data_IF_507672862734
#
_entry.id   IF_507672862734
#
_cell.length_a   1.000
_cell.length_b   1.000
_cell.length_c   1.000
_cell.angle_alpha   90.00
_cell.angle_beta   90.00
_cell.angle_gamma   90.00
#
_symmetry.space_group_name_H-M   'P 1'
#
loop_
_entity.id
_entity.type
_entity.pdbx_description
1 polymer ?
#
# COMPACT_ATOMS: atom_id res chain seq x y z
N UNK A 1 -11.09 6.12 -13.92
CA UNK A 1 -10.66 5.37 -13.50
C UNK A 1 -8.97 4.92 -13.54
N UNK A 2 -8.49 4.54 -14.95
CA UNK A 2 -7.00 4.60 -14.94
C UNK A 2 -5.72 5.45 -14.42
N UNK A 3 -6.50 7.03 -14.81
CA UNK A 3 -5.57 7.98 -14.31
C UNK A 3 -5.34 7.77 -12.65
N UNK A 4 -6.42 7.52 -11.94
CA UNK A 4 -6.51 7.25 -10.40
C UNK A 4 -5.73 5.98 -10.09
N UNK A 5 -5.31 5.01 -10.56
CA UNK A 5 -4.41 3.81 -10.49
C UNK A 5 -3.53 3.69 -10.28
N UNK A 6 -3.23 4.76 -11.72
CA UNK A 6 -1.53 4.91 -12.41
C UNK A 6 -0.83 6.22 -11.24
N UNK A 7 -1.78 6.85 -10.85
CA UNK A 7 -1.11 7.98 -9.91
C UNK A 7 -0.97 7.20 -8.53
N UNK A 8 -1.65 6.21 -7.47
CA UNK A 8 -2.14 5.79 -6.76
C UNK A 8 -0.78 4.52 -6.66
N UNK A 9 -1.08 3.71 -7.35
CA UNK A 9 0.39 2.55 -8.19
C UNK A 9 1.61 3.25 -8.13
N UNK A 10 1.61 4.28 -8.56
CA UNK A 10 3.21 4.97 -9.02
C UNK A 10 3.18 5.48 -7.38
N UNK A 11 2.78 6.29 -6.36
CA UNK A 11 3.20 6.50 -4.98
C UNK A 11 3.48 5.30 -4.29
N UNK A 12 2.99 4.10 -4.79
CA UNK A 12 2.86 2.74 -3.71
C UNK A 12 4.09 2.28 -4.27
N UNK A 13 4.69 2.43 -5.37
CA UNK A 13 5.28 1.58 -6.02
C UNK A 13 7.13 2.42 -5.63
N UNK A 14 7.05 3.64 -5.84
CA UNK A 14 8.05 4.69 -5.40
C UNK A 14 8.60 5.00 -4.33
N UNK A 15 7.36 5.37 -3.82
CA UNK A 15 7.55 6.42 -3.22
C UNK A 15 7.38 5.59 -1.23
N UNK A 16 6.85 4.10 -1.41
CA UNK A 16 6.29 3.73 -0.67
C UNK A 16 7.43 2.47 -0.20
N UNK A 17 8.53 2.54 -0.92
CA UNK A 17 9.45 1.42 -0.78
C UNK A 17 10.36 1.12 0.49
N UNK A 18 10.53 2.62 1.12
CA UNK A 18 10.84 2.07 2.50
C UNK A 18 10.02 1.58 3.17
N UNK A 19 9.00 1.40 3.40
CA UNK A 19 7.96 0.22 4.12
C UNK A 19 8.16 -1.06 3.87
N UNK A 20 8.09 -1.18 2.37
CA UNK A 20 8.60 -2.55 1.80
C UNK A 20 9.80 -3.06 1.98
N UNK A 21 10.27 -2.39 1.76
CA UNK A 21 12.04 -3.09 2.08
C UNK A 21 12.62 -3.09 3.46
N UNK A 22 12.09 -1.69 3.94
CA UNK A 22 13.27 -1.81 5.65
C UNK A 22 11.81 -2.40 6.96
N UNK A 23 10.68 -1.98 6.33
CA UNK A 23 9.69 -2.36 7.31
C UNK A 23 9.16 -3.65 7.31
N UNK A 24 8.94 -3.97 6.35
CA UNK A 24 8.72 -5.75 5.40
C UNK A 24 9.35 -6.60 5.62
N UNK A 25 10.76 -5.90 5.25
CA UNK A 25 11.66 -6.57 4.56
C UNK A 25 11.97 -7.60 3.56
N UNK A 26 10.93 -6.80 2.73
CA UNK A 26 10.54 -7.82 1.08
C UNK A 26 12.47 -7.45 0.02
N UNK A 27 12.48 -8.08 -0.94
CA UNK A 27 13.13 -7.56 -1.88
C UNK A 27 13.61 -7.96 -3.07
N UNK A 28 13.53 -7.18 -4.41
CA UNK A 28 13.24 -8.23 -5.83
C UNK A 28 14.69 -8.10 -6.51
N UNK A 29 14.96 -9.85 -6.72
CA UNK A 29 16.03 -10.12 -7.31
C UNK A 29 16.25 -10.52 -8.58
N UNK A 30 15.48 -9.75 -9.57
CA UNK A 30 15.81 -10.16 -11.13
C UNK A 30 16.33 -8.99 -11.65
N UNK A 31 17.10 -9.32 -12.95
CA UNK A 31 17.86 -7.74 -13.34
C UNK A 31 16.83 -7.21 -14.11
N UNK A 32 16.87 -5.77 -13.69
CA UNK A 32 15.75 -5.21 -14.78
C UNK A 32 16.29 -3.62 -14.46
N UNK A 33 16.00 -2.62 -15.20
CA UNK A 33 16.11 -1.04 -14.92
C UNK A 33 14.96 -0.85 -13.60
N UNK A 34 15.97 -0.10 -12.63
CA UNK A 34 14.61 -0.42 -11.06
C UNK A 34 15.11 1.32 -11.04
N UNK A 35 14.12 1.80 -10.34
CA UNK A 35 13.57 3.23 -9.91
C UNK A 35 13.76 2.94 -8.16
N UNK A 36 14.52 3.37 -7.30
CA UNK A 36 14.29 3.23 -6.02
C UNK A 36 14.14 1.61 -5.68
N UNK A 37 14.79 0.66 -6.21
CA UNK A 37 15.33 -0.85 -6.10
C UNK A 37 14.20 -1.74 -6.76
N UNK A 38 12.71 -0.86 -7.42
CA UNK A 38 11.64 -1.38 -7.64
C UNK A 38 11.96 -1.62 -9.57
N UNK A 39 11.82 -2.37 -9.85
CA UNK A 39 11.78 -2.65 -11.36
C UNK A 39 10.43 -2.10 -12.06
N UNK A 40 10.82 -1.22 -13.20
CA UNK A 40 9.80 -0.63 -13.75
C UNK A 40 8.92 -1.72 -14.55
N UNK A 41 8.84 -3.17 -14.59
CA UNK A 41 8.45 -3.89 -14.96
C UNK A 41 6.91 -4.08 -14.00
N UNK A 42 7.51 -4.15 -12.47
CA UNK A 42 6.73 -4.47 -11.79
C UNK A 42 5.08 -3.57 -11.39
N UNK A 43 5.49 -1.95 -11.66
CA UNK A 43 4.78 -0.70 -11.72
C UNK A 43 3.97 -1.21 -13.03
N UNK A 44 3.89 -1.39 -14.08
CA UNK A 44 3.18 -1.83 -15.38
C UNK A 44 1.91 -3.21 -14.96
N UNK A 45 2.56 -3.88 -14.52
CA UNK A 45 1.84 -5.43 -13.56
C UNK A 45 0.95 -5.29 -12.19
N UNK A 46 1.41 -3.98 -11.42
CA UNK A 46 0.52 -3.34 -10.37
C UNK A 46 -0.34 -2.57 -11.17
N UNK A 47 -0.23 -2.12 -12.34
CA UNK A 47 -1.31 -1.07 -12.70
C UNK A 47 -2.47 -1.90 -13.04
N UNK A 48 -2.44 -2.63 -13.56
CA UNK A 48 -3.68 -4.53 -14.04
C UNK A 48 -3.62 -4.64 -13.13
N UNK A 49 -2.99 -5.16 -12.11
CA UNK A 49 -3.45 -5.86 -10.51
C UNK A 49 -4.32 -4.83 -9.82
N UNK A 50 -4.02 -3.60 -9.50
CA UNK A 50 -4.74 -3.21 -9.06
C UNK A 50 -6.04 -2.69 -9.31
N UNK A 51 -6.34 -2.14 -10.89
CA UNK A 51 -7.40 -2.07 -11.42
C UNK A 51 -9.02 -2.82 -11.64
N UNK A 52 -7.86 -3.83 -11.42
CA UNK A 52 -8.80 -5.61 -11.25
C UNK A 52 -9.29 -5.20 -9.71
N UNK A 53 -8.53 -5.18 -9.00
CA UNK A 53 -8.97 -5.23 -7.47
C UNK A 53 -9.83 -4.40 -7.00
N UNK A 54 -9.74 -3.22 -7.70
CA UNK A 54 -10.67 -1.68 -7.08
C UNK A 54 -11.98 -1.71 -7.81
N UNK A 55 -12.24 -2.32 -9.29
CA UNK A 55 -13.23 -3.14 -9.89
C UNK A 55 -14.03 -4.10 -9.18
N UNK A 56 -13.83 -5.12 -9.09
CA UNK A 56 -14.15 -6.14 -8.06
C UNK A 56 -14.53 -5.25 -6.78
N UNK A 57 -14.18 -4.52 -6.33
CA UNK A 57 -13.90 -4.24 -4.83
C UNK A 57 -15.61 -3.22 -5.07
N UNK A 58 -16.04 -2.17 -6.23
CA UNK A 58 -16.61 -1.70 -7.08
C UNK A 58 -17.89 -2.44 -6.98
N UNK A 59 -17.63 -3.44 -7.60
CA UNK A 59 -19.03 -4.58 -7.88
C UNK A 59 -19.58 -5.11 -6.85
N UNK A 60 -18.93 -5.27 -5.71
CA UNK A 60 -18.84 -6.12 -4.61
C UNK A 60 -19.81 -5.34 -3.76
N UNK A 61 -19.04 -3.88 -3.67
CA UNK A 61 -19.65 -2.72 -2.59
C UNK A 61 -20.90 -2.02 -3.03
N UNK A 62 -21.17 -1.79 -4.25
CA UNK A 62 -22.61 -1.70 -5.15
C UNK A 62 -23.34 -2.81 -5.08
N UNK A 63 -22.86 -3.74 -4.81
CA UNK A 63 -24.34 -5.18 -5.17
C UNK A 63 -24.49 -5.41 -3.43
N UNK A 64 -23.40 -5.19 -2.45
CA UNK A 64 -23.90 -5.04 -1.41
C UNK A 64 -24.71 -3.95 -0.82
N UNK A 65 -24.83 -2.90 -0.88
CA UNK A 65 -25.18 -1.54 -0.79
C UNK A 65 -27.01 -1.59 -1.26
N UNK A 66 -27.30 -2.43 -2.22
CA UNK A 66 -28.28 -2.72 -2.97
C UNK A 66 -29.04 -3.70 -2.25
N UNK A 67 -28.20 -4.64 -1.67
CA UNK A 67 -29.15 -5.62 -0.90
C UNK A 67 -29.37 -5.31 0.64
N UNK A 68 -28.40 -4.68 1.22
CA UNK A 68 -29.13 -3.99 2.53
C UNK A 68 -29.74 -2.57 2.73
N UNK A 69 -29.87 -2.46 1.63
CA UNK A 69 -30.76 -0.67 1.06
C UNK A 69 -32.38 -0.63 2.13
N UNK A 70 -32.79 -1.85 2.93
CA UNK A 70 -33.90 -2.07 3.24
C UNK A 70 -33.09 -2.02 5.06
N UNK A 71 -32.48 -2.08 5.62
CA UNK A 71 -31.77 -2.25 6.81
C UNK A 71 -31.77 -0.67 7.71
N UNK A 72 -31.61 -0.68 8.76
CA UNK A 72 -31.38 0.68 8.98
C UNK A 72 -29.85 0.94 9.24
N UNK A 73 -29.66 2.72 9.23
CA UNK A 73 -28.09 3.30 8.65
C UNK A 73 -27.05 2.70 9.36
N UNK A 74 -27.27 2.69 10.47
CA UNK A 74 -26.39 1.97 11.27
C UNK A 74 -25.53 0.45 10.99
N UNK A 75 -26.84 -0.29 10.71
CA UNK A 75 -26.26 -1.80 10.49
C UNK A 75 -25.70 -1.78 8.76
N UNK A 76 -26.22 -0.70 7.88
CA UNK A 76 -25.70 -0.34 6.14
C UNK A 76 -24.09 0.03 6.38
N UNK A 77 -23.81 0.66 7.75
CA UNK A 77 -22.49 1.97 7.72
C UNK A 77 -21.61 0.92 8.74
N UNK A 78 -22.21 -0.14 9.19
CA UNK A 78 -21.22 -1.40 9.93
C UNK A 78 -21.11 -2.73 8.98
N UNK A 79 -21.63 -2.79 8.12
CA UNK A 79 -21.49 -3.59 7.13
C UNK A 79 -21.27 -3.24 6.13
N UNK A 80 -20.92 -2.30 5.75
CA UNK A 80 -19.78 -1.48 4.58
C UNK A 80 -18.54 -1.74 4.90
N UNK A 81 -18.19 -1.37 5.94
CA UNK A 81 -17.35 -1.18 6.83
C UNK A 81 -16.36 -2.66 7.47
N UNK A 82 -17.13 -3.34 7.53
CA UNK A 82 -16.92 -5.14 7.90
C UNK A 82 -16.37 -5.43 6.66
N UNK A 83 -17.01 -5.03 5.33
CA UNK A 83 -17.04 -5.53 4.21
C UNK A 83 -15.59 -5.00 3.20
N UNK A 84 -15.51 -3.68 3.54
CA UNK A 84 -14.16 -3.22 3.53
C UNK A 84 -13.29 -3.88 3.81
N UNK A 85 -12.70 -3.88 5.25
CA UNK A 85 -11.85 -4.97 6.32
C UNK A 85 -11.51 -6.12 6.03
N UNK A 86 -12.23 -7.05 5.56
CA UNK A 86 -12.47 -8.23 4.74
C UNK A 86 -12.21 -8.48 3.68
N UNK A 87 -12.43 -7.76 2.34
CA UNK A 87 -12.33 -7.58 1.20
C UNK A 87 -10.76 -7.04 1.38
N UNK A 88 -10.78 -5.62 1.86
CA UNK A 88 -8.53 -5.12 1.90
C UNK A 88 -7.63 -6.50 2.18
N UNK A 89 -7.97 -7.35 3.72
CA UNK A 89 -7.37 -7.94 3.66
C UNK A 89 -6.99 -9.39 3.19
N UNK A 90 -8.32 -10.00 2.61
CA UNK A 90 -8.28 -10.63 1.90
C UNK A 90 -7.77 -10.75 0.67
N UNK A 91 -7.26 -9.64 -0.23
CA UNK A 91 -6.98 -9.27 -1.32
C UNK A 91 -5.41 -8.88 -0.96
N UNK A 92 -5.13 -8.32 0.12
CA UNK A 92 -3.61 -8.31 0.80
C UNK A 92 -2.88 -9.45 1.10
N UNK A 93 -3.69 -10.44 1.60
CA UNK A 93 -3.09 -11.62 1.90
C UNK A 93 -2.75 -12.96 0.63
N UNK A 94 -4.38 -12.48 -0.42
CA UNK A 94 -3.59 -13.64 -1.81
C UNK A 94 -2.40 -12.92 -2.26
N UNK A 95 -2.46 -11.50 -2.41
CA UNK A 95 -0.86 -10.95 -3.14
C UNK A 95 0.11 -11.25 -2.04
N UNK A 96 0.24 -11.13 -0.90
CA UNK A 96 1.13 -11.58 -0.31
C UNK A 96 1.46 -13.43 -0.60
N UNK A 97 0.80 -14.02 -0.70
CA UNK A 97 0.70 -15.41 -1.40
C UNK A 97 1.00 -15.90 -2.36
N UNK A 98 0.69 -14.97 -3.69
CA UNK A 98 0.69 -14.76 -4.68
C UNK A 98 2.42 -14.30 -4.95
N UNK A 99 2.97 -13.05 -4.69
CA UNK A 99 4.21 -12.84 -4.56
C UNK A 99 5.43 -13.99 -3.39
N UNK A 100 4.69 -14.53 -2.34
CA UNK A 100 6.12 -15.24 -1.66
C UNK A 100 6.17 -16.40 -2.50
N UNK A 101 5.06 -16.99 -3.77
CA UNK A 101 5.53 -17.95 -4.69
C UNK A 101 6.61 -17.23 -5.86
N UNK A 102 6.69 -16.16 -6.03
CA UNK A 102 7.69 -15.50 -7.57
C UNK A 102 8.74 -15.85 -6.92
N UNK A 103 9.64 -16.47 -7.97
CA UNK A 103 11.12 -16.91 -7.40
C UNK A 103 12.14 -15.75 -7.67
N UNK A 104 11.71 -14.22 -8.09
CA UNK A 104 12.55 -13.21 -8.21
C UNK A 104 11.77 -12.47 -6.90
N UNK A 105 11.17 -13.38 -5.92
CA UNK A 105 10.50 -11.74 -4.62
C UNK A 105 10.92 -13.02 -3.82
N UNK A 106 11.78 -12.02 -2.30
CA UNK A 106 12.12 -12.54 -1.26
C UNK A 106 11.51 -11.49 -0.33
N UNK A 107 11.53 -12.57 1.09
CA UNK A 107 11.18 -11.98 2.49
C UNK A 107 11.95 -12.79 3.43
N UNK A 108 12.58 -11.67 4.17
CA UNK A 108 13.32 -11.78 5.24
C UNK A 108 12.78 -13.36 6.31
N UNK A 109 11.14 -12.80 6.76
CA UNK A 109 10.42 -13.04 7.65
C UNK A 109 9.16 -13.63 6.75
N UNK A 110 8.81 -14.98 6.20
CA UNK A 110 8.04 -15.24 5.33
C UNK A 110 6.35 -15.48 6.95
N UNK A 111 7.05 -15.91 7.68
CA UNK A 111 5.87 -16.13 8.74
C UNK A 111 5.02 -14.83 9.14
N UNK A 112 6.08 -14.14 8.74
CA UNK A 112 5.67 -12.57 9.69
C UNK A 112 4.85 -12.10 8.81
N UNK A 113 5.56 -12.23 7.36
CA UNK A 113 4.42 -11.56 6.20
C UNK A 113 3.20 -11.68 5.97
N UNK A 114 2.91 -13.21 6.31
CA UNK A 114 1.17 -13.84 6.24
C UNK A 114 0.69 -13.13 7.09
N UNK A 115 0.97 -13.20 8.40
CA UNK A 115 0.49 -12.59 9.29
C UNK A 115 0.26 -10.94 10.03
N UNK A 116 1.76 -10.45 9.76
CA UNK A 116 1.27 -8.49 10.11
C UNK A 116 1.85 -7.99 8.47
N UNK A 117 2.26 -8.48 7.83
CA UNK A 117 2.56 -7.82 6.50
C UNK A 117 1.63 -7.27 5.65
N UNK A 118 0.85 -8.89 5.49
CA UNK A 118 -0.74 -8.92 4.99
C UNK A 118 -1.65 -7.94 5.50
N UNK A 119 -1.28 -7.45 7.09
CA UNK A 119 -2.41 -6.26 7.68
C UNK A 119 -1.98 -4.91 7.28
N UNK A 120 -0.83 -4.94 7.10
CA UNK A 120 0.23 -3.75 6.74
C UNK A 120 -0.45 -3.30 5.71
N UNK A 121 -0.32 -4.38 4.52
CA UNK A 121 -0.42 -3.97 3.25
C UNK A 121 -2.12 -3.94 2.91
N UNK A 122 -2.65 -4.32 3.76
CA UNK A 122 -4.33 -3.92 3.35
C UNK A 122 -4.51 -2.85 4.01
N UNK A 123 -3.94 -2.27 4.63
CA UNK A 123 -3.97 -0.56 4.60
C UNK A 123 -4.24 0.15 3.46
N UNK A 124 -3.82 -0.12 2.49
CA UNK A 124 -3.85 0.21 0.79
C UNK A 124 -5.24 0.20 0.53
N UNK A 125 -5.50 -0.99 0.60
CA UNK A 125 -7.28 -1.42 0.34
C UNK A 125 -7.96 -0.53 1.32
N UNK A 126 -7.99 -0.60 2.13
CA UNK A 126 -8.89 0.21 3.93
C UNK A 126 -9.38 1.59 2.75
N UNK A 127 -8.11 1.87 2.38
CA UNK A 127 -8.35 3.53 1.74
C UNK A 127 -8.72 3.62 0.62
N UNK A 128 -7.99 2.77 -0.04
CA UNK A 128 -8.31 2.83 -1.51
C UNK A 128 -9.20 2.38 -2.29
N UNK A 129 -10.51 1.65 -1.38
CA UNK A 129 -11.23 0.96 -2.19
C UNK A 129 -12.66 2.13 -1.64
N UNK A 130 -12.84 2.64 -0.86
CA UNK A 130 -13.87 3.53 -0.81
C UNK A 130 -13.60 4.84 -1.41
N UNK A 131 -12.19 4.97 -1.15
CA UNK A 131 -11.90 6.23 -2.41
C UNK A 131 -12.47 6.13 -3.59
N UNK A 132 -12.11 4.90 -4.19
CA UNK A 132 -11.82 4.64 -5.90
C UNK A 132 -13.71 4.81 -6.17
N UNK A 133 -14.20 4.20 -5.39
CA UNK A 133 -15.85 3.63 -4.82
C UNK A 133 -16.41 5.01 -5.94
N UNK A 134 -16.03 6.34 -5.08
CA UNK A 134 -16.57 7.40 -5.42
C UNK A 134 -16.38 7.88 -6.94
N UNK A 135 -15.66 7.70 -7.68
CA UNK A 135 -15.03 7.90 -9.36
C UNK A 135 -16.16 7.78 -9.89
N UNK A 136 -17.47 8.59 -10.87
CA UNK A 136 -18.33 8.63 -11.47
C UNK A 136 -19.40 7.77 -10.52
N UNK A 137 -19.66 7.84 -9.67
CA UNK A 137 -20.75 6.71 -9.09
C UNK A 137 -22.08 7.75 -8.87
N UNK A 138 -21.99 9.14 -8.75
CA UNK A 138 -23.32 10.01 -8.95
C UNK A 138 -23.55 10.35 -10.13
N UNK A 139 -25.17 9.46 -10.41
CA UNK A 139 -25.54 10.06 -12.02
C UNK A 139 -25.35 11.55 -12.70
N UNK A 140 -24.57 11.72 -13.37
CA UNK A 140 -24.35 12.89 -13.76
C UNK A 140 -23.34 13.92 -13.43
N UNK A 141 -22.50 13.19 -12.26
CA UNK A 141 -21.33 13.94 -11.70
C UNK A 141 -19.90 13.27 -12.57
N UNK A 142 -19.67 13.66 -13.70
CA UNK A 142 -18.50 13.10 -14.20
C UNK A 142 -17.47 13.78 -13.71
N UNK A 143 -16.37 12.64 -13.23
CA UNK A 143 -15.35 13.27 -12.90
C UNK A 143 -14.18 13.87 -13.93
N UNK A 144 -13.57 14.84 -13.65
CA UNK A 144 -12.52 15.55 -14.51
C UNK A 144 -11.19 15.30 -14.67
N UNK A 145 -10.30 14.86 -15.48
CA UNK A 145 -8.61 14.32 -15.06
C UNK A 145 -8.18 15.06 -13.97
N UNK A 146 -8.13 16.18 -13.39
CA UNK A 146 -7.58 17.06 -12.84
C UNK A 146 -8.43 16.82 -11.41
N UNK A 147 -9.52 16.39 -10.98
CA UNK A 147 -10.20 16.37 -9.99
C UNK A 147 -9.72 14.66 -9.52
N UNK A 148 -9.68 13.35 -10.37
CA UNK A 148 -9.37 12.45 -10.36
C UNK A 148 -7.76 12.21 -9.71
N UNK A 149 -7.36 13.08 -10.29
CA UNK A 149 -5.59 13.41 -9.73
C UNK A 149 -5.36 13.47 -8.31
N UNK A 150 -5.46 14.45 -8.49
CA UNK A 150 -5.83 15.24 -6.73
C UNK A 150 -6.47 14.23 -6.16
N UNK A 151 -7.67 13.71 -5.91
CA UNK A 151 -8.44 13.20 -5.01
C UNK A 151 -7.13 11.57 -4.90
N UNK A 152 -6.79 10.88 -6.37
CA UNK A 152 -5.75 10.02 -5.81
C UNK A 152 -4.24 10.09 -5.26
N UNK A 153 -3.85 11.43 -5.48
CA UNK A 153 -2.55 11.76 -4.42
C UNK A 153 -3.34 11.87 -2.92
N UNK A 154 -4.26 12.69 -2.22
CA UNK A 154 -5.48 12.48 -1.42
C UNK A 154 -5.48 11.22 -0.56
N UNK A 155 -5.95 10.47 -1.40
CA UNK A 155 -5.63 9.13 -0.94
C UNK A 155 -4.39 8.30 -0.66
N UNK A 156 -3.28 8.45 -1.60
CA UNK A 156 -1.92 8.03 -1.30
C UNK A 156 -1.50 8.94 0.05
N UNK A 157 -1.56 10.48 0.01
CA UNK A 157 -1.56 10.60 1.25
C UNK A 157 -1.58 10.63 2.54
N UNK A 158 -3.62 9.46 2.75
CA UNK A 158 -3.72 9.25 4.05
C UNK A 158 -3.24 7.88 4.00
N UNK A 159 -3.23 7.07 3.18
CA UNK A 159 -2.43 6.10 3.29
C UNK A 159 -1.05 6.11 3.96
N UNK A 160 -0.47 6.99 3.56
CA UNK A 160 0.93 7.19 4.11
C UNK A 160 0.79 7.68 4.95
N UNK A 161 0.23 8.31 5.53
CA UNK A 161 -0.45 8.86 7.38
C UNK A 161 -0.04 7.55 7.97
N UNK A 162 -1.03 6.83 7.34
CA UNK A 162 -1.21 5.42 8.18
C UNK A 162 -0.01 4.32 8.48
N UNK A 163 0.46 4.23 7.74
CA UNK A 163 1.77 3.97 7.23
C UNK A 163 2.71 4.25 8.42
N UNK A 164 3.01 5.73 8.45
CA UNK A 164 3.76 6.20 9.28
C UNK A 164 3.94 6.03 10.88
N UNK A 165 2.32 6.02 11.16
CA UNK A 165 2.04 5.98 12.70
C UNK A 165 2.02 4.28 12.69
N UNK A 166 1.84 3.34 11.81
CA UNK A 166 1.72 1.81 12.68
C UNK A 166 3.45 1.91 12.48
N UNK A 167 4.86 2.94 11.90
CA UNK A 167 5.60 2.70 11.62
C UNK A 167 6.01 2.92 13.05
N UNK A 168 5.90 4.03 13.66
CA UNK A 168 6.05 4.69 14.62
C UNK A 168 6.17 3.99 16.05
N UNK A 169 4.61 3.61 15.70
CA UNK A 169 3.59 2.52 16.95
C UNK A 169 4.19 1.25 17.30
N UNK A 170 4.46 0.94 16.43
CA UNK A 170 4.83 -1.06 16.16
C UNK A 170 5.75 -1.17 15.70
N UNK A 171 6.60 -0.21 14.73
CA UNK A 171 7.75 -0.42 14.15
C UNK A 171 8.18 -1.35 13.19
N UNK A 172 9.46 -2.04 12.83
CA UNK A 172 9.58 -2.75 11.64
C UNK A 172 8.96 -4.49 11.84
N UNK A 173 8.71 -5.15 10.93
CA UNK A 173 8.24 -6.92 11.46
C UNK A 173 9.79 -7.47 11.56
N UNK A 174 10.50 -6.99 10.54
CA UNK A 174 11.70 -7.96 10.67
C UNK A 174 13.02 -7.26 12.06
N UNK A 175 13.55 -7.74 11.93
CA UNK A 175 15.02 -7.45 13.13
C UNK A 175 16.35 -6.54 12.08
N UNK A 176 16.01 -5.18 12.53
CA UNK A 176 16.88 -4.59 11.75
C UNK A 176 18.45 -5.41 12.04
N UNK A 177 18.66 -5.85 11.26
CA UNK A 177 20.28 -6.00 10.93
C UNK A 177 21.46 -5.20 11.75
N UNK A 178 21.86 -5.59 13.27
CA UNK A 178 23.04 -4.89 13.73
C UNK A 178 23.76 -3.99 13.31
N UNK A 179 23.26 -3.15 12.14
CA UNK A 179 24.38 -2.12 11.73
C UNK A 179 24.00 -1.04 12.91
N UNK A 180 25.25 -0.70 13.64
CA UNK A 180 25.27 0.42 14.36
C UNK A 180 25.09 1.48 13.77
N UNK A 181 23.63 1.88 13.68
CA UNK A 181 22.72 3.19 12.74
C UNK A 181 22.71 3.73 14.04
N UNK A 182 24.23 4.96 14.36
CA UNK A 182 23.76 6.08 15.15
C UNK A 182 22.61 6.46 14.83
N UNK A 183 21.67 6.44 15.99
CA UNK A 183 20.21 7.16 15.81
C UNK A 183 20.74 8.21 15.25
N UNK A 184 20.10 8.82 13.79
CA UNK A 184 19.64 10.25 13.45
C UNK A 184 18.50 10.24 13.81
N UNK A 185 17.79 11.35 14.65
CA UNK A 185 16.72 11.52 13.77
C UNK A 185 16.62 12.36 12.87
N UNK A 186 16.09 11.80 11.73
CA UNK A 186 15.95 12.43 10.22
C UNK A 186 14.82 11.65 9.48
N UNK A 187 14.49 12.36 8.66
CA UNK A 187 13.37 11.50 7.53
C UNK A 187 14.33 10.13 6.49
N UNK A 188 14.31 9.00 6.79
CA UNK A 188 14.86 8.11 5.99
C UNK A 188 15.47 8.39 4.42
N UNK A 189 15.10 9.78 3.78
CA UNK A 189 15.29 9.55 2.44
C UNK A 189 16.94 10.89 2.53
N UNK A 190 17.47 11.69 3.63
CA UNK A 190 18.14 12.04 4.13
C UNK A 190 19.54 11.23 4.52
N UNK A 191 19.40 10.15 4.59
CA UNK A 191 20.79 9.57 4.59
C UNK A 191 21.96 9.62 3.53
N UNK A 192 21.45 9.93 2.81
CA UNK A 192 22.51 9.69 1.43
C UNK A 192 23.75 11.19 1.22
N UNK A 193 23.15 11.90 2.33
CA UNK A 193 24.50 12.73 2.43
C UNK A 193 25.49 13.14 3.96
N UNK A 194 25.33 12.16 4.88
CA UNK A 194 25.96 12.07 5.51
C UNK A 194 27.90 11.85 5.37
N UNK A 195 28.68 12.59 4.88
CA UNK A 195 30.01 12.54 4.90
C UNK A 195 30.62 11.05 5.80
N UNK A 196 31.05 10.51 4.71
CA UNK A 196 32.69 9.05 5.44
C UNK A 196 32.92 9.86 6.26
N UNK A 197 33.14 10.86 7.39
CA UNK A 197 33.42 11.61 8.15
C UNK A 197 33.68 10.64 10.01
N UNK A 198 32.26 10.17 9.86
CA UNK A 198 31.67 10.08 10.81
C UNK A 198 31.75 8.61 11.61
N UNK A 199 32.20 7.87 10.65
CA UNK A 199 32.61 6.76 11.58
C UNK A 199 33.31 6.24 12.69
N UNK A 200 34.01 7.24 13.43
CA UNK A 200 34.78 7.07 14.42
C UNK A 200 34.07 7.08 15.58
N UNK A 201 32.87 7.44 15.96
CA UNK A 201 32.26 7.60 16.85
C UNK A 201 30.82 6.95 17.47
N UNK A 202 30.77 5.62 17.37
CA UNK A 202 29.78 4.83 18.32
C UNK A 202 30.57 3.67 18.75
N UNK A 203 30.67 4.04 20.15
CA UNK A 203 31.70 3.00 21.72
C UNK A 203 30.11 2.37 21.41
#
# INVERSE_FOLDING_TARGET
ASVWIVIFSYVGNYFWTHYFFTVLGASYTFPSWKMNDVPHTTFLLTHVVFLFYHVTSNMTLRRLRHSIASLPENIQLATEVAWILALSYFIAYLETLAISNFPYYDFVDRASMYKVGSLFYAIYFIVSFPMFLRIDEKPGDLWDLPRVAVDSLGAAMLVTIILDLWRIFLGPIVPLADAKQCIHPGLPWFAGSANVASQNQCA
#
